data_IF_616737863827
#
_entry.id   IF_616737863827
#
_cell.length_a   1.000
_cell.length_b   1.000
_cell.length_c   1.000
_cell.angle_alpha   90.00
_cell.angle_beta   90.00
_cell.angle_gamma   90.00
#
_symmetry.space_group_name_H-M   'P 1'
#
loop_
_entity.id
_entity.type
_entity.pdbx_description
1 polymer ?
#
# COMPACT_ATOMS: atom_id res chain seq x y z
N UNK A 1 23.85 14.46 -16.06
CA UNK A 1 22.45 14.46 -15.44
C UNK A 1 21.73 15.98 -14.97
N UNK A 2 20.65 15.97 -15.86
CA UNK A 2 19.96 17.25 -15.96
C UNK A 2 18.98 16.48 -15.03
N UNK A 3 18.69 17.83 -14.05
CA UNK A 3 18.07 17.29 -12.39
C UNK A 3 16.56 18.54 -12.46
N UNK A 4 17.00 19.34 -13.66
CA UNK A 4 15.83 20.76 -14.00
C UNK A 4 14.25 19.50 -15.19
N UNK A 5 13.30 20.09 -14.20
CA UNK A 5 12.24 19.55 -14.43
C UNK A 5 11.82 20.13 -16.49
N UNK A 6 11.54 19.92 -17.26
CA UNK A 6 11.19 19.85 -18.61
C UNK A 6 9.96 20.63 -18.77
N UNK A 7 9.79 21.65 -19.79
CA UNK A 7 9.28 23.11 -19.49
C UNK A 7 7.26 22.40 -19.05
N UNK A 8 7.02 21.20 -19.62
CA UNK A 8 5.83 20.35 -19.79
C UNK A 8 5.41 19.93 -18.26
N UNK A 9 6.59 19.42 -17.51
CA UNK A 9 6.45 18.95 -16.34
C UNK A 9 6.51 20.51 -15.00
N UNK A 10 6.88 20.93 -15.49
CA UNK A 10 7.19 22.76 -14.34
C UNK A 10 6.14 23.39 -14.58
N UNK A 11 5.31 23.45 -15.85
CA UNK A 11 3.56 24.18 -16.13
C UNK A 11 2.78 23.17 -15.26
N UNK A 12 3.12 22.12 -15.17
CA UNK A 12 2.03 21.27 -14.86
C UNK A 12 1.63 20.84 -13.33
N UNK A 13 3.12 21.07 -12.94
CA UNK A 13 3.39 21.10 -11.24
C UNK A 13 3.17 22.47 -10.71
N UNK A 14 3.13 23.77 -11.50
CA UNK A 14 2.83 25.19 -11.48
C UNK A 14 1.55 25.47 -10.98
N UNK A 15 0.91 24.98 -12.03
CA UNK A 15 -0.87 24.88 -11.66
C UNK A 15 -1.26 23.85 -10.94
N UNK A 16 -1.30 22.73 -10.93
CA UNK A 16 -0.93 21.83 -9.85
C UNK A 16 -0.89 22.53 -8.45
N UNK A 17 0.25 23.01 -8.09
CA UNK A 17 0.66 23.84 -7.03
C UNK A 17 -0.59 24.98 -6.47
N UNK A 18 -0.79 25.87 -7.68
CA UNK A 18 -1.91 26.80 -7.84
C UNK A 18 -2.87 26.30 -7.32
N UNK A 19 -3.53 24.96 -7.84
CA UNK A 19 -4.56 24.19 -7.53
C UNK A 19 -4.93 23.22 -5.82
N UNK A 20 -3.76 23.51 -5.50
CA UNK A 20 -3.78 22.67 -4.22
C UNK A 20 -3.70 24.18 -3.16
N UNK A 21 -3.32 24.93 -3.17
CA UNK A 21 -2.99 26.05 -2.23
C UNK A 21 -4.50 27.16 -2.22
N UNK A 22 -5.56 26.97 -3.67
CA UNK A 22 -6.25 27.68 -4.10
C UNK A 22 -7.58 27.45 -3.49
N UNK A 23 -7.47 25.68 -3.91
CA UNK A 23 -9.00 25.01 -4.00
C UNK A 23 -9.19 23.65 -2.67
N UNK A 24 -7.44 22.82 -3.31
CA UNK A 24 -7.55 21.46 -2.55
C UNK A 24 -7.78 21.25 -0.56
N UNK A 25 -6.31 22.35 -0.42
CA UNK A 25 -5.96 22.75 1.12
C UNK A 25 -7.27 23.19 1.64
N UNK A 26 -8.11 24.31 0.93
CA UNK A 26 -9.32 24.86 1.99
C UNK A 26 -10.20 23.83 1.61
N UNK A 27 -9.78 22.83 0.93
CA UNK A 27 -11.10 22.12 1.09
C UNK A 27 -11.74 21.33 2.01
N UNK A 28 -10.21 21.17 2.43
CA UNK A 28 -10.10 19.55 3.25
C UNK A 28 -10.72 19.52 5.03
N UNK A 29 -11.32 20.70 5.45
CA UNK A 29 -12.14 20.89 6.46
C UNK A 29 -13.93 20.49 6.38
N UNK A 30 -14.07 21.47 5.11
CA UNK A 30 -15.45 21.08 4.12
C UNK A 30 -15.63 19.45 4.30
N UNK A 31 -14.09 18.76 3.49
CA UNK A 31 -14.48 17.21 3.44
C UNK A 31 -14.58 16.14 4.70
N UNK A 32 -13.65 16.69 5.90
CA UNK A 32 -13.52 16.34 6.98
C UNK A 32 -14.87 16.13 7.61
N UNK A 33 -15.80 17.43 7.85
CA UNK A 33 -16.47 17.98 8.14
C UNK A 33 -18.22 16.93 8.07
N UNK A 34 -18.22 17.02 6.30
CA UNK A 34 -19.19 16.36 5.62
C UNK A 34 -18.97 15.04 6.07
N UNK A 35 -17.99 14.31 5.70
CA UNK A 35 -17.95 12.62 6.33
C UNK A 35 -18.11 11.93 8.01
N UNK A 36 -17.70 13.20 8.47
CA UNK A 36 -18.40 13.49 10.21
C UNK A 36 -20.17 13.11 10.66
N UNK A 37 -20.57 14.10 9.22
CA UNK A 37 -21.64 14.06 9.67
C UNK A 37 -22.53 13.03 8.61
N UNK A 38 -22.37 12.29 8.01
CA UNK A 38 -22.77 12.04 6.60
C UNK A 38 -22.21 9.94 6.80
N UNK A 39 -21.02 10.03 7.40
CA UNK A 39 -20.79 8.81 7.44
C UNK A 39 -19.08 8.57 6.40
N UNK A 40 -18.48 7.58 7.08
CA UNK A 40 -16.96 7.81 6.59
C UNK A 40 -16.96 7.27 5.19
N UNK A 41 -17.96 6.69 4.67
CA UNK A 41 -18.10 6.19 3.18
C UNK A 41 -18.76 7.33 2.22
N UNK A 42 -19.65 8.21 2.41
CA UNK A 42 -20.23 9.14 1.78
C UNK A 42 -19.54 10.07 0.73
N UNK A 43 -20.09 10.58 -0.13
CA UNK A 43 -19.48 11.12 -1.27
C UNK A 43 -19.31 13.14 -1.07
N UNK A 44 -18.29 13.54 -0.44
CA UNK A 44 -18.46 15.26 -0.29
C UNK A 44 -19.02 16.00 -1.24
N UNK A 45 -19.66 16.57 -1.20
CA UNK A 45 -19.80 17.33 -2.85
C UNK A 45 -18.87 18.20 -3.25
N UNK A 46 -17.91 18.97 -2.38
CA UNK A 46 -16.67 19.33 -2.68
C UNK A 46 -16.16 18.82 -3.57
N UNK A 47 -16.15 17.35 -3.89
CA UNK A 47 -15.14 16.87 -4.65
C UNK A 47 -15.36 17.39 -5.94
N UNK A 48 -16.98 16.86 -6.87
CA UNK A 48 -17.06 17.15 -7.56
C UNK A 48 -16.61 19.03 -8.38
N UNK A 49 -17.18 19.84 -7.52
CA UNK A 49 -16.72 21.19 -8.00
C UNK A 49 -14.76 21.11 -7.90
N UNK A 50 -14.12 19.90 -7.40
CA UNK A 50 -12.72 20.17 -7.58
C UNK A 50 -12.40 19.22 -8.84
N UNK A 51 -13.00 18.08 -8.98
CA UNK A 51 -13.04 17.94 -10.24
C UNK A 51 -13.48 18.60 -11.81
N UNK A 52 -14.28 19.49 -11.47
CA UNK A 52 -14.29 20.96 -11.96
C UNK A 52 -13.10 21.38 -12.33
N UNK A 53 -12.87 21.85 -11.63
CA UNK A 53 -11.67 23.07 -11.50
C UNK A 53 -10.25 22.36 -12.10
N UNK A 54 -9.97 21.01 -11.75
CA UNK A 54 -9.09 20.45 -11.88
C UNK A 54 -8.89 19.95 -13.41
N UNK A 55 -10.00 19.67 -14.64
CA UNK A 55 -10.75 19.57 -15.31
C UNK A 55 -10.17 20.89 -16.54
N UNK A 56 -10.80 21.93 -15.89
CA UNK A 56 -10.61 23.71 -16.52
C UNK A 56 -9.24 24.05 -16.14
N UNK A 57 -8.35 23.39 -14.88
CA UNK A 57 -6.64 23.91 -15.40
C UNK A 57 -6.23 22.43 -16.11
N UNK A 58 -6.51 21.45 -16.82
CA UNK A 58 -5.96 20.60 -17.15
C UNK A 58 -5.13 19.70 -16.96
N UNK A 59 -5.97 19.22 -15.64
CA UNK A 59 -4.93 18.54 -14.43
C UNK A 59 -6.01 17.31 -14.48
N UNK A 60 -6.29 16.80 -15.00
CA UNK A 60 -6.88 15.59 -15.58
C UNK A 60 -6.31 14.57 -16.23
N UNK A 61 -6.76 13.39 -15.57
CA UNK A 61 -5.75 11.83 -15.78
C UNK A 61 -4.38 11.89 -16.72
N UNK A 62 -3.85 12.82 -15.46
CA UNK A 62 -2.70 12.78 -15.72
C UNK A 62 -1.36 11.62 -15.64
N UNK A 63 -1.75 10.78 -15.01
CA UNK A 63 -1.25 9.30 -14.57
C UNK A 63 -0.96 8.73 -16.26
N UNK A 64 -1.76 8.56 -16.97
CA UNK A 64 -1.89 7.67 -18.02
C UNK A 64 -1.24 8.60 -19.05
N UNK A 65 0.04 7.67 -19.63
CA UNK A 65 0.33 8.58 -20.67
C UNK A 65 -0.12 8.63 -22.17
N UNK A 66 -1.04 7.41 -22.45
CA UNK A 66 -1.50 7.77 -23.90
C UNK A 66 -2.73 8.43 -23.89
N UNK A 67 -3.34 9.27 -22.46
CA UNK A 67 -4.30 9.77 -22.79
C UNK A 67 -3.72 11.58 -22.50
N UNK A 68 -2.99 11.95 -21.35
CA UNK A 68 -2.52 13.00 -20.92
C UNK A 68 -0.97 13.24 -22.26
N UNK A 69 -0.54 12.26 -22.90
CA UNK A 69 1.07 13.06 -23.27
C UNK A 69 2.24 13.23 -22.36
N UNK A 70 1.93 12.94 -21.11
CA UNK A 70 3.06 13.11 -20.13
C UNK A 70 3.40 11.82 -19.98
N UNK A 71 4.81 12.36 -19.93
CA UNK A 71 6.03 10.56 -19.56
C UNK A 71 5.91 10.42 -18.30
N UNK A 72 6.05 9.16 -17.58
CA UNK A 72 6.20 8.72 -16.45
C UNK A 72 6.95 9.89 -15.59
N UNK A 73 8.21 10.57 -15.78
CA UNK A 73 9.20 11.72 -14.96
C UNK A 73 8.48 12.64 -14.87
N UNK A 74 8.14 13.01 -16.06
CA UNK A 74 7.02 14.24 -16.17
C UNK A 74 6.00 14.52 -15.36
N UNK A 75 5.49 13.15 -14.76
CA UNK A 75 3.95 13.35 -14.33
C UNK A 75 4.80 13.15 -12.52
N UNK A 76 5.91 12.75 -12.25
CA UNK A 76 6.31 12.24 -11.08
C UNK A 76 6.14 13.46 -10.25
N UNK A 77 6.43 14.69 -9.94
CA UNK A 77 6.17 15.54 -9.69
C UNK A 77 5.15 16.11 -9.61
N UNK A 78 3.96 15.69 -10.44
CA UNK A 78 2.62 16.77 -9.98
C UNK A 78 2.00 15.31 -9.09
N UNK A 79 2.09 13.93 -9.42
CA UNK A 79 2.07 13.34 -8.18
C UNK A 79 2.47 13.08 -7.38
N UNK A 80 3.80 13.44 -6.82
CA UNK A 80 4.19 14.00 -5.32
C UNK A 80 3.71 15.36 -4.94
N UNK A 81 3.17 16.03 -5.64
CA UNK A 81 2.34 17.35 -4.99
C UNK A 81 0.95 17.11 -4.39
N UNK A 82 0.32 16.18 -5.28
CA UNK A 82 -0.72 15.43 -5.15
C UNK A 82 -0.89 14.68 -3.58
N UNK A 83 0.35 13.95 -3.21
CA UNK A 83 0.57 13.51 -1.78
C UNK A 83 0.23 14.01 -0.71
N UNK A 84 0.20 15.46 -0.68
CA UNK A 84 0.40 16.84 0.11
C UNK A 84 -0.98 16.63 0.37
N UNK A 85 -1.91 16.32 0.10
CA UNK A 85 -2.92 16.18 0.65
C UNK A 85 -3.83 14.60 -0.56
N UNK A 86 -2.92 13.42 0.34
CA UNK A 86 -3.29 12.05 -0.53
C UNK A 86 -4.39 11.58 -0.61
N UNK A 87 -5.51 11.68 0.02
CA UNK A 87 -6.94 11.42 0.08
C UNK A 87 -7.85 12.70 -1.22
N UNK A 88 -7.87 13.58 -1.38
CA UNK A 88 -8.53 14.56 -1.61
C UNK A 88 -7.77 14.91 -3.33
N UNK A 89 -6.62 15.07 -3.31
CA UNK A 89 -5.80 16.13 -4.46
C UNK A 89 -5.47 14.74 -5.26
N UNK A 90 -5.37 13.01 -5.04
CA UNK A 90 -5.73 12.39 -6.25
C UNK A 90 -6.56 11.44 -6.88
N UNK A 91 -7.70 11.94 -6.03
CA UNK A 91 -9.39 11.88 -6.75
C UNK A 91 -9.50 13.10 -7.69
N UNK A 92 -9.67 14.31 -6.93
CA UNK A 92 -9.98 15.75 -7.74
C UNK A 92 -9.21 16.11 -9.02
N UNK A 93 -7.79 15.22 -9.14
CA UNK A 93 -7.32 14.87 -10.55
C UNK A 93 -7.38 13.74 -11.13
N UNK A 94 -8.49 12.55 -10.52
CA UNK A 94 -8.46 11.20 -11.42
C UNK A 94 -7.62 10.76 -11.16
N UNK A 95 -6.39 11.08 -10.55
CA UNK A 95 -5.33 9.92 -10.56
C UNK A 95 -5.45 9.06 -9.33
N UNK A 96 -6.61 8.85 -8.59
CA UNK A 96 -6.75 7.94 -7.24
C UNK A 96 -6.64 6.40 -7.67
N UNK A 97 -5.54 5.73 -6.88
CA UNK A 97 -5.48 4.32 -6.76
C UNK A 97 -7.25 3.74 -6.10
N UNK A 98 -7.80 2.82 -6.59
CA UNK A 98 -7.29 1.56 -7.96
C UNK A 98 -7.29 1.95 -9.05
N UNK A 99 -8.45 2.88 -8.93
CA UNK A 99 -8.74 3.19 -10.61
C UNK A 99 -7.86 3.17 -11.96
N UNK A 100 -7.09 4.20 -11.26
CA UNK A 100 -5.50 4.46 -11.85
C UNK A 100 -4.94 3.13 -12.84
N UNK A 101 -4.91 2.09 -11.99
CA UNK A 101 -4.43 1.09 -12.00
C UNK A 101 -5.68 -0.03 -13.32
N UNK A 102 -6.71 -0.02 -12.55
CA UNK A 102 -7.91 -0.11 -13.45
C UNK A 102 -8.07 0.19 -14.84
N UNK A 103 -8.38 1.27 -15.04
CA UNK A 103 -7.68 1.81 -16.43
C UNK A 103 -6.97 1.48 -16.94
N UNK A 104 -5.34 1.76 -16.55
CA UNK A 104 -4.75 0.97 -17.01
C UNK A 104 -4.72 -0.58 -17.98
N UNK A 105 -5.05 -1.10 -16.89
CA UNK A 105 -5.88 -2.72 -17.48
C UNK A 105 -7.08 -3.07 -18.69
N UNK A 106 -7.89 -1.94 -18.51
CA UNK A 106 -8.96 -2.10 -19.55
C UNK A 106 -8.25 -1.28 -20.39
N UNK A 107 -7.14 -0.07 -20.54
CA UNK A 107 -6.83 0.47 -21.55
C UNK A 107 -5.95 -0.77 -22.64
N UNK A 108 -5.05 -1.32 -21.70
CA UNK A 108 -4.21 -2.73 -22.64
C UNK A 108 -4.49 -3.98 -23.01
N UNK A 109 -5.77 -4.44 -22.28
CA UNK A 109 -6.32 -5.68 -22.37
C UNK A 109 -8.24 -5.68 -22.31
N UNK A 110 -9.21 -4.82 -22.60
CA UNK A 110 -9.70 -4.74 -22.37
C UNK A 110 -10.60 -4.54 -24.18
N UNK A 111 -10.94 -5.56 -24.30
CA UNK A 111 -12.08 -5.22 -25.79
C UNK A 111 -12.64 -3.58 -25.90
N UNK A 112 -13.21 -3.19 -27.17
CA UNK A 112 -13.49 -1.92 -27.45
C UNK A 112 -15.07 -1.59 -26.72
N UNK A 113 -15.85 -2.71 -26.51
CA UNK A 113 -16.66 -3.23 -25.94
C UNK A 113 -16.79 -2.54 -24.55
N UNK A 114 -16.17 -3.49 -23.90
CA UNK A 114 -15.23 -3.18 -22.39
C UNK A 114 -14.78 -1.86 -21.81
N UNK A 115 -13.93 -1.05 -23.39
CA UNK A 115 -13.76 0.00 -22.95
C UNK A 115 -14.68 0.75 -22.97
N UNK A 116 -15.63 1.07 -23.53
CA UNK A 116 -16.89 1.97 -24.42
C UNK A 116 -17.74 1.74 -22.64
N UNK A 117 -17.65 1.03 -21.99
CA UNK A 117 -18.58 0.34 -21.02
C UNK A 117 -17.84 1.00 -19.96
N UNK A 118 -16.39 0.81 -19.69
CA UNK A 118 -16.06 0.90 -18.38
C UNK A 118 -14.96 1.54 -18.14
N UNK A 119 -13.99 1.52 -19.25
CA UNK A 119 -13.04 2.67 -19.41
C UNK A 119 -13.68 3.91 -19.57
N UNK A 120 -14.30 4.62 -21.01
CA UNK A 120 -14.96 5.86 -20.69
C UNK A 120 -15.10 6.32 -19.42
N UNK A 121 -16.65 5.87 -19.14
CA UNK A 121 -17.00 6.45 -17.47
C UNK A 121 -15.97 6.45 -16.85
N UNK A 122 -14.77 5.56 -16.36
CA UNK A 122 -13.66 6.01 -15.15
C UNK A 122 -12.80 7.01 -16.39
N UNK A 123 -12.31 6.96 -16.71
CA UNK A 123 -11.60 8.61 -17.51
C UNK A 123 -12.68 9.79 -17.56
N UNK A 124 -13.73 9.56 -17.60
CA UNK A 124 -14.48 10.99 -16.84
C UNK A 124 -14.96 10.92 -15.61
N UNK A 125 -14.72 10.18 -14.84
CA UNK A 125 -14.79 10.44 -13.40
C UNK A 125 -16.18 10.04 -12.61
N UNK A 126 -17.38 9.36 -13.69
CA UNK A 126 -18.48 9.10 -13.56
C UNK A 126 -18.27 8.19 -12.79
N UNK A 127 -17.98 6.92 -12.71
CA UNK A 127 -17.68 5.57 -12.16
C UNK A 127 -16.14 5.42 -11.07
N UNK A 128 -16.25 4.50 -10.63
CA UNK A 128 -15.27 3.86 -9.82
C UNK A 128 -15.61 2.52 -10.09
N UNK A 129 -14.19 1.87 -8.92
CA UNK A 129 -13.75 0.79 -9.52
C UNK A 129 -12.82 -0.29 -8.59
N UNK A 130 -12.89 -1.53 -8.56
CA UNK A 130 -11.97 -2.18 -7.43
C UNK A 130 -11.09 -3.34 -8.22
N UNK A 131 -10.37 -3.64 -7.67
CA UNK A 131 -9.51 -4.82 -8.10
C UNK A 131 -9.66 -5.59 -7.15
N UNK A 132 -10.13 -6.75 -7.32
CA UNK A 132 -10.48 -7.70 -6.48
C UNK A 132 -9.05 -9.54 -6.63
N UNK A 133 -8.16 -9.37 -5.78
CA UNK A 133 -7.12 -9.95 -5.84
C UNK A 133 -7.41 -10.65 -4.76
N UNK A 134 -7.26 -10.30 -3.49
CA UNK A 134 -6.39 -10.67 -2.51
C UNK A 134 -7.36 -11.71 -1.67
N UNK A 135 -7.30 -12.68 -1.09
CA UNK A 135 -8.01 -13.73 -0.33
C UNK A 135 -7.65 -13.58 1.28
N UNK A 136 -8.79 -14.08 2.01
CA UNK A 136 -8.44 -14.21 3.55
C UNK A 136 -7.80 -15.70 3.56
N UNK A 137 -8.17 -16.55 3.09
CA UNK A 137 -8.13 -18.05 3.00
C UNK A 137 -6.16 -18.47 2.64
N UNK A 138 -5.20 -17.68 1.92
CA UNK A 138 -4.69 -18.06 1.60
C UNK A 138 -3.62 -16.59 1.41
N UNK A 139 -2.27 -16.96 0.89
CA UNK A 139 -1.40 -15.77 1.12
C UNK A 139 -1.17 -15.20 0.12
N UNK A 140 -2.02 -14.55 -0.49
CA UNK A 140 -2.31 -14.00 -1.65
C UNK A 140 -1.29 -12.99 -2.44
N UNK A 141 -0.26 -12.88 -1.34
CA UNK A 141 1.65 -12.04 -2.05
C UNK A 141 2.10 -13.10 -3.20
N UNK A 142 1.61 -14.09 -3.09
CA UNK A 142 2.14 -15.40 -4.41
C UNK A 142 0.30 -15.77 -4.84
N UNK A 143 0.47 -14.69 -6.25
CA UNK A 143 -0.85 -14.84 -6.97
C UNK A 143 -0.96 -16.34 -7.43
N UNK A 144 -0.36 -17.42 -7.55
CA UNK A 144 -0.46 -18.96 -7.73
C UNK A 144 -1.42 -19.84 -6.81
N UNK A 145 -1.27 -19.31 -5.32
CA UNK A 145 -2.16 -19.19 -4.52
C UNK A 145 -3.71 -19.38 -4.34
N UNK A 146 -3.99 -17.97 -4.97
CA UNK A 146 -5.36 -17.60 -5.09
C UNK A 146 -6.82 -19.26 -5.78
N UNK A 147 -7.70 -19.13 -5.02
CA UNK A 147 -8.43 -20.12 -4.70
C UNK A 147 -10.46 -19.40 -5.20
N UNK A 148 -10.52 -18.34 -4.98
CA UNK A 148 -11.39 -17.72 -5.90
C UNK A 148 -11.55 -18.92 -6.86
N UNK A 149 -12.65 -19.09 -7.71
CA UNK A 149 -12.56 -20.25 -9.09
C UNK A 149 -13.89 -18.90 -9.97
N UNK A 150 -13.14 -19.58 -11.46
CA UNK A 150 -13.88 -18.49 -12.44
C UNK A 150 -14.10 -19.74 -13.19
N UNK A 151 -15.56 -20.53 -13.18
CA UNK A 151 -15.59 -21.74 -14.35
C UNK A 151 -16.61 -21.48 -15.67
N UNK A 152 -16.27 -21.80 -16.66
CA UNK A 152 -17.07 -21.40 -17.55
C UNK A 152 -18.37 -22.10 -17.71
N UNK A 153 -19.46 -22.05 -17.80
CA UNK A 153 -20.89 -22.29 -17.99
C UNK A 153 -21.79 -22.24 -19.24
N UNK A 154 -21.04 -22.82 -20.93
CA UNK A 154 -21.73 -21.79 -21.31
C UNK A 154 -21.12 -20.93 -22.09
N UNK A 155 -22.65 -19.72 -22.37
CA UNK A 155 -21.85 -18.14 -22.58
C UNK A 155 -21.72 -17.50 -21.16
N UNK A 156 -21.47 -17.85 -20.39
CA UNK A 156 -21.55 -17.46 -18.77
C UNK A 156 -19.74 -17.95 -18.49
N UNK A 157 -19.58 -16.98 -17.13
CA UNK A 157 -18.53 -17.74 -16.40
C UNK A 157 -19.00 -17.64 -14.74
N UNK A 158 -19.28 -18.42 -13.80
CA UNK A 158 -19.70 -18.53 -12.38
C UNK A 158 -18.34 -18.14 -11.91
N UNK A 159 -18.51 -17.40 -11.00
CA UNK A 159 -17.40 -16.75 -10.10
C UNK A 159 -17.48 -17.21 -8.69
N UNK A 160 -16.37 -17.75 -7.79
CA UNK A 160 -17.03 -18.27 -6.39
C UNK A 160 -15.73 -18.00 -5.71
N UNK A 161 -16.13 -17.69 -4.91
CA UNK A 161 -14.49 -17.50 -3.73
C UNK A 161 -15.19 -15.85 -2.63
N UNK A 162 -14.02 -15.73 -2.00
CA UNK A 162 -13.60 -14.80 -1.07
C UNK A 162 -12.56 -13.85 -1.54
N UNK A 163 -12.77 -12.42 -1.42
CA UNK A 163 -11.85 -11.14 -1.41
C UNK A 163 -11.88 -9.79 -0.45
N UNK A 164 -11.07 -10.08 -0.32
CA UNK A 164 -10.51 -9.43 1.15
C UNK A 164 -9.98 -8.00 0.74
N UNK A 165 -9.51 -6.79 1.54
CA UNK A 165 -8.92 -5.47 1.33
C UNK A 165 -8.65 -5.26 -0.28
N UNK A 166 -10.11 -5.07 -0.71
CA UNK A 166 -10.39 -4.70 -1.45
C UNK A 166 -11.01 -2.88 -1.74
N UNK A 167 -10.07 -2.33 -1.86
CA UNK A 167 -9.77 -0.88 -1.73
C UNK A 167 -10.97 -0.30 -3.06
N UNK A 168 -11.76 0.22 -2.60
CA UNK A 168 -12.85 1.06 -3.69
C UNK A 168 -13.92 0.51 -3.33
N UNK A 169 -14.65 -0.44 -2.94
CA UNK A 169 -15.50 -1.07 -3.22
C UNK A 169 -16.64 -0.90 -1.87
N UNK A 170 -16.43 0.37 -0.85
CA UNK A 170 -17.56 1.07 0.12
C UNK A 170 -17.91 2.18 -0.98
N UNK A 171 -16.95 2.62 -2.18
CA UNK A 171 -17.43 4.12 -2.72
C UNK A 171 -18.77 3.99 -3.54
N UNK A 172 -19.98 4.11 -3.51
CA UNK A 172 -20.97 4.41 -3.89
C UNK A 172 -21.04 4.36 -5.76
N UNK A 173 -20.50 5.13 -5.74
CA UNK A 173 -20.18 5.12 -7.30
C UNK A 173 -19.43 3.54 -7.84
N UNK A 174 -18.51 2.76 -7.16
CA UNK A 174 -17.84 1.50 -7.35
C UNK A 174 -19.24 0.83 -8.37
N UNK A 175 -18.52 0.74 -9.61
CA UNK A 175 -19.92 -0.29 -10.91
C UNK A 175 -19.26 -1.18 -11.11
N UNK A 176 -17.91 -1.65 -10.98
CA UNK A 176 -17.18 -2.90 -11.66
C UNK A 176 -15.66 -3.53 -10.68
N UNK A 177 -15.87 -4.43 -10.65
CA UNK A 177 -14.75 -5.21 -9.85
C UNK A 177 -13.98 -5.94 -10.83
N UNK A 178 -12.27 -5.66 -11.13
CA UNK A 178 -11.36 -6.53 -11.74
C UNK A 178 -11.33 -7.65 -10.94
N UNK A 179 -11.69 -8.81 -11.29
CA UNK A 179 -11.79 -9.95 -10.01
C UNK A 179 -10.97 -11.04 -10.61
N UNK A 180 -9.55 -11.19 -9.79
CA UNK A 180 -8.86 -12.99 -10.30
C UNK A 180 -9.00 -13.86 -9.58
N UNK A 181 -9.27 -14.74 -10.42
CA UNK A 181 -9.65 -15.77 -10.10
C UNK A 181 -8.61 -17.14 -10.95
N UNK A 182 -9.22 -18.66 -10.43
CA UNK A 182 -8.35 -19.57 -10.88
C UNK A 182 -9.89 -19.89 -11.82
N UNK A 183 -9.41 -20.28 -13.22
CA UNK A 183 -10.19 -20.88 -14.60
C UNK A 183 -9.56 -21.88 -15.47
N UNK A 184 -8.18 -22.15 -15.05
CA UNK A 184 -7.90 -23.31 -15.42
C UNK A 184 -6.68 -24.14 -14.22
N UNK A 185 -7.11 -25.05 -13.07
CA UNK A 185 -6.49 -25.19 -12.15
C UNK A 185 -5.44 -26.58 -12.37
N UNK A 186 -5.25 -26.99 -13.71
CA UNK A 186 -3.98 -28.14 -14.50
C UNK A 186 -2.88 -27.41 -14.84
N UNK A 187 -3.32 -26.25 -15.72
CA UNK A 187 -2.66 -25.24 -16.56
C UNK A 187 -1.07 -25.09 -15.89
N UNK A 188 -0.09 -24.95 -16.36
CA UNK A 188 0.83 -24.15 -15.25
C UNK A 188 0.95 -22.92 -14.70
N UNK A 189 1.38 -23.23 -13.44
CA UNK A 189 1.19 -22.09 -12.50
C UNK A 189 0.86 -20.41 -12.53
N UNK A 190 1.48 -19.76 -13.28
CA UNK A 190 1.21 -18.81 -14.15
C UNK A 190 0.04 -18.51 -14.68
N UNK A 191 -0.51 -19.64 -15.42
CA UNK A 191 -1.80 -19.94 -16.63
C UNK A 191 -2.86 -20.52 -15.86
N UNK A 192 -2.54 -20.39 -14.57
CA UNK A 192 -4.11 -21.01 -13.65
C UNK A 192 -5.18 -19.78 -13.60
N UNK A 193 -4.81 -18.37 -13.27
CA UNK A 193 -5.57 -17.52 -13.10
C UNK A 193 -6.06 -16.59 -14.20
N UNK A 194 -7.11 -16.29 -14.45
CA UNK A 194 -7.88 -15.63 -15.37
C UNK A 194 -8.12 -13.88 -14.44
N UNK A 195 -8.55 -12.95 -15.50
CA UNK A 195 -9.77 -11.49 -14.60
C UNK A 195 -10.61 -11.39 -15.30
N UNK A 196 -11.66 -11.46 -14.59
CA UNK A 196 -13.12 -11.07 -15.28
C UNK A 196 -14.06 -9.87 -14.93
N UNK A 197 -14.14 -9.20 -15.27
CA UNK A 197 -15.12 -7.68 -15.33
C UNK A 197 -16.99 -8.43 -14.10
N UNK A 198 -16.86 -7.88 -12.88
CA UNK A 198 -17.82 -8.53 -12.59
C UNK A 198 -18.47 -6.56 -12.12
N UNK A 199 -19.57 -6.95 -12.22
CA UNK A 199 -20.47 -5.40 -11.76
C UNK A 199 -21.25 -5.73 -10.52
N UNK A 200 -21.20 -4.52 -9.81
CA UNK A 200 -21.66 -4.38 -8.53
C UNK A 200 -22.51 -5.27 -8.21
N UNK A 201 -23.83 -4.57 -9.26
CA UNK A 201 -25.32 -5.18 -8.60
C UNK A 201 -25.30 -7.16 -9.20
N UNK A 202 -24.42 -7.40 -10.06
CA UNK A 202 -24.22 -9.09 -9.95
C UNK A 202 -24.92 -9.87 -9.21
N UNK A 203 -26.11 -10.23 -9.20
CA UNK A 203 -26.51 -11.55 -8.35
C UNK A 203 -25.22 -12.41 -7.58
N UNK A 204 -25.09 -12.82 -6.21
CA UNK A 204 -24.47 -13.31 -5.63
C UNK A 204 -23.56 -13.18 -4.76
N UNK A 205 -23.13 -11.46 -5.91
CA UNK A 205 -21.77 -10.87 -5.22
C UNK A 205 -22.16 -9.86 -3.72
N UNK A 206 -21.69 -10.04 -2.69
CA UNK A 206 -22.31 -9.23 -1.37
C UNK A 206 -20.33 -8.64 -0.64
N UNK A 207 -20.59 -7.76 -0.18
CA UNK A 207 -20.04 -7.11 0.67
C UNK A 207 -20.24 -7.40 1.87
N UNK A 208 -19.30 -7.61 2.44
CA UNK A 208 -19.39 -8.89 3.82
C UNK A 208 -19.24 -7.78 5.22
N UNK A 209 -18.15 -6.45 4.48
CA UNK A 209 -17.82 -5.68 5.57
C UNK A 209 -16.68 -5.03 5.17
N UNK A 210 -16.20 -3.61 6.00
CA UNK A 210 -15.39 -2.86 5.47
C UNK A 210 -14.31 -2.96 6.94
N UNK A 211 -13.13 -2.50 6.41
CA UNK A 211 -11.89 -3.49 7.01
C UNK A 211 -11.48 -1.54 7.39
N UNK A 212 -11.27 -1.10 8.48
CA UNK A 212 -10.36 -0.17 9.30
C UNK A 212 -8.61 -0.28 8.95
N UNK A 213 -7.96 0.75 8.63
CA UNK A 213 -6.39 0.90 8.86
C UNK A 213 -6.09 1.17 10.21
N UNK A 214 -5.91 0.30 11.40
CA UNK A 214 -5.15 1.65 12.39
C UNK A 214 -6.65 2.00 13.43
N UNK A 215 -7.67 1.36 12.52
CA UNK A 215 -8.96 2.17 13.21
C UNK A 215 -9.86 3.33 12.71
N UNK A 216 -8.74 3.58 11.35
CA UNK A 216 -9.51 4.65 10.17
C UNK A 216 -10.03 4.07 9.34
N UNK A 217 -10.71 4.60 9.07
CA UNK A 217 -11.36 3.95 7.20
C UNK A 217 -11.49 5.43 6.42
N UNK A 218 -10.89 4.97 5.40
CA UNK A 218 -11.06 5.90 4.42
C UNK A 218 -12.17 6.21 3.93
N UNK A 219 -12.62 7.30 2.71
CA UNK A 219 -13.85 7.11 1.91
C UNK A 219 -13.92 6.20 1.06
N UNK A 220 -13.24 5.28 0.41
CA UNK A 220 -13.10 4.80 -1.09
C UNK A 220 -13.20 3.04 0.15
N UNK A 221 -13.12 3.11 1.50
CA UNK A 221 -12.87 2.08 2.41
C UNK A 221 -12.28 0.50 1.72
N UNK A 222 -11.68 -0.27 2.58
CA UNK A 222 -11.57 -1.82 2.07
C UNK A 222 -12.27 -2.24 2.51
N UNK A 223 -13.10 -3.38 1.64
CA UNK A 223 -14.14 -4.18 1.67
C UNK A 223 -13.73 -5.80 1.85
N UNK A 224 -14.08 -6.63 2.33
CA UNK A 224 -14.53 -8.03 2.18
C UNK A 224 -15.62 -8.51 1.52
N UNK A 225 -15.17 -8.86 0.05
CA UNK A 225 -16.44 -9.21 -0.92
C UNK A 225 -16.35 -10.71 -1.03
N UNK A 226 -17.84 -11.45 -0.70
CA UNK A 226 -18.15 -13.00 -1.26
C UNK A 226 -18.81 -12.57 -2.69
N UNK A 227 -18.79 -13.83 -3.08
CA UNK A 227 -19.25 -14.47 -4.89
C UNK A 227 -19.28 -15.95 -4.00
N UNK A 228 -20.82 -15.80 -4.20
CA UNK A 228 -21.63 -17.08 -4.11
C UNK A 228 -22.54 -17.74 -5.79
N UNK A 229 -22.27 -18.54 -6.63
CA UNK A 229 -22.53 -18.41 -8.03
C UNK A 229 -22.75 -17.00 -8.80
N UNK A 230 -22.14 -15.95 -7.91
CA UNK A 230 -21.81 -14.68 -9.18
C UNK A 230 -21.73 -15.37 -10.87
N UNK A 231 -22.51 -15.21 -11.36
CA UNK A 231 -22.86 -15.57 -13.20
C UNK A 231 -22.46 -13.99 -13.68
N UNK A 232 -21.79 -14.03 -14.94
CA UNK A 232 -21.02 -12.65 -15.67
C UNK A 232 -21.32 -13.39 -17.26
N UNK A 233 -21.40 -12.94 -18.37
CA UNK A 233 -21.47 -13.19 -19.62
C UNK A 233 -19.69 -13.56 -19.98
N UNK A 234 -19.90 -14.33 -20.50
CA UNK A 234 -18.22 -14.71 -20.98
C UNK A 234 -17.59 -13.19 -21.84
N UNK A 235 -17.80 -12.65 -22.42
CA UNK A 235 -17.81 -11.25 -22.74
C UNK A 235 -17.30 -10.35 -21.74
N UNK A 236 -17.26 -10.51 -20.43
CA UNK A 236 -16.48 -9.98 -19.56
C UNK A 236 -15.27 -11.05 -19.07
N UNK A 237 -14.58 -11.51 -20.03
CA UNK A 237 -13.45 -12.22 -19.45
C UNK A 237 -12.41 -11.15 -19.91
N UNK A 238 -11.27 -10.49 -18.97
CA UNK A 238 -10.21 -9.91 -19.99
C UNK A 238 -9.35 -10.58 -20.76
N UNK A 239 -8.31 -10.29 -21.96
CA UNK A 239 -7.62 -10.74 -22.86
C UNK A 239 -8.16 -12.08 -22.84
N UNK A 240 -7.16 -13.43 -22.17
CA UNK A 240 -7.99 -14.69 -22.11
C UNK A 240 -7.74 -15.57 -20.69
N UNK A 241 -8.32 -16.63 -21.21
CA UNK A 241 -8.69 -17.29 -19.98
C UNK A 241 -6.86 -18.11 -19.77
N UNK A 242 -6.45 -18.02 -18.04
CA UNK A 242 -4.75 -18.05 -18.27
C UNK A 242 -4.05 -16.86 -18.07
N UNK A 243 -4.39 -15.63 -18.78
CA UNK A 243 -3.73 -14.27 -18.56
C UNK A 243 -3.86 -13.50 -17.83
N UNK A 244 -4.90 -13.65 -16.33
CA UNK A 244 -4.64 -13.20 -15.38
C UNK A 244 -3.69 -12.66 -14.32
N UNK A 245 -2.24 -13.71 -13.66
CA UNK A 245 -1.30 -13.53 -13.93
C UNK A 245 -0.68 -12.18 -14.25
N UNK A 246 -0.36 -12.53 -15.93
CA UNK A 246 0.34 -11.25 -16.66
C UNK A 246 -0.29 -10.21 -16.58
N UNK A 247 -1.61 -9.79 -16.84
CA UNK A 247 -2.34 -8.63 -16.55
C UNK A 247 -2.11 -8.24 -15.23
N UNK A 248 -2.08 -8.97 -13.95
CA UNK A 248 -1.38 -8.63 -12.64
C UNK A 248 -0.58 -7.73 -12.71
N UNK A 249 0.28 -8.29 -13.52
CA UNK A 249 1.90 -7.99 -13.50
C UNK A 249 2.09 -6.89 -14.57
N UNK A 250 1.06 -6.32 -15.02
CA UNK A 250 1.04 -4.82 -16.03
C UNK A 250 0.73 -3.97 -15.08
N UNK A 251 -0.50 -4.46 -14.33
CA UNK A 251 -1.20 -3.42 -13.87
C UNK A 251 -0.30 -2.97 -12.39
N UNK A 252 0.02 -4.10 -11.73
CA UNK A 252 0.95 -3.15 -10.39
C UNK A 252 2.23 -2.63 -10.63
N UNK A 253 2.73 -2.52 -12.07
CA UNK A 253 4.29 -1.79 -12.71
C UNK A 253 3.89 -0.16 -11.99
N UNK A 254 3.19 0.32 -13.03
CA UNK A 254 2.68 1.92 -12.86
C UNK A 254 2.25 2.27 -11.47
N UNK A 255 1.51 1.60 -10.76
CA UNK A 255 0.35 1.65 -9.49
C UNK A 255 1.95 1.79 -8.58
N UNK A 256 2.59 1.15 -8.64
CA UNK A 256 3.86 1.09 -7.44
C UNK A 256 4.29 2.32 -7.56
N UNK A 257 5.04 2.94 -8.73
CA UNK A 257 5.91 4.15 -8.80
C UNK A 257 4.57 5.32 -8.62
N UNK A 258 3.03 5.50 -8.73
CA UNK A 258 2.22 6.38 -8.24
C UNK A 258 2.11 6.05 -6.75
N UNK A 259 2.33 5.56 -5.89
CA UNK A 259 2.48 5.03 -4.62
C UNK A 259 3.57 5.59 -4.34
N UNK A 260 4.48 5.71 -4.86
CA UNK A 260 5.99 5.73 -4.06
C UNK A 260 6.27 7.42 -4.50
N UNK A 261 5.63 7.97 -5.61
CA UNK A 261 5.54 9.25 -5.80
C UNK A 261 4.94 10.18 -4.51
N UNK A 262 3.38 9.60 -4.81
CA UNK A 262 2.58 10.39 -3.16
C UNK A 262 3.30 10.22 -1.73
N UNK A 263 3.96 9.31 -1.68
CA UNK A 263 4.72 8.62 -0.38
C UNK A 263 5.63 9.93 -0.26
N UNK A 264 6.61 10.23 -1.26
CA UNK A 264 7.24 11.64 -0.66
C UNK A 264 6.59 12.64 -0.38
N UNK A 265 5.16 13.02 -1.24
CA UNK A 265 4.27 14.21 -0.67
C UNK A 265 3.89 14.29 0.41
N UNK A 266 3.54 13.00 0.86
CA UNK A 266 3.40 12.89 2.24
C UNK A 266 4.50 13.03 3.23
N UNK A 267 5.65 12.68 3.32
CA UNK A 267 6.41 12.64 3.75
C UNK A 267 6.89 14.57 4.12
N UNK A 268 6.78 15.20 2.57
CA UNK A 268 6.77 16.63 2.26
C UNK A 268 6.26 17.38 3.51
N UNK A 269 4.64 17.28 3.46
CA UNK A 269 3.93 17.95 3.95
C UNK A 269 4.12 17.62 5.81
N UNK A 270 4.46 16.40 6.36
CA UNK A 270 4.80 16.04 7.39
C UNK A 270 6.29 16.77 7.93
N UNK A 271 7.11 16.90 6.83
CA UNK A 271 8.12 17.87 7.03
C UNK A 271 7.69 19.02 7.55
N UNK A 272 7.38 19.83 6.47
CA UNK A 272 6.84 21.20 6.45
C UNK A 272 5.88 21.66 7.90
N UNK A 273 5.17 20.61 8.49
CA UNK A 273 4.82 20.71 9.72
C UNK A 273 5.76 20.47 10.84
N UNK A 274 6.48 19.41 10.90
CA UNK A 274 7.60 19.58 11.57
C UNK A 274 8.37 20.87 11.39
N UNK A 275 8.45 21.20 10.72
CA UNK A 275 9.86 23.17 10.65
C UNK A 275 8.53 23.40 11.58
N UNK A 276 6.97 24.08 11.32
CA UNK A 276 6.51 24.55 11.34
C UNK A 276 6.28 24.69 13.14
N UNK A 277 6.08 23.67 13.77
CA UNK A 277 5.92 23.02 15.15
C UNK A 277 7.40 23.86 15.60
N UNK A 278 7.90 22.92 15.29
CA UNK A 278 9.56 23.41 15.58
C UNK A 278 9.83 25.09 15.85
N UNK A 279 9.24 25.81 15.05
CA UNK A 279 9.44 27.44 15.18
C UNK A 279 8.66 27.75 16.24
N UNK A 280 7.22 27.53 15.97
CA UNK A 280 6.74 28.08 17.19
C UNK A 280 6.00 27.62 18.43
N UNK A 281 6.79 26.39 18.92
CA UNK A 281 6.42 25.45 20.31
C UNK A 281 7.51 25.98 21.15
N UNK A 282 7.69 26.42 21.99
CA UNK A 282 8.07 26.97 23.21
C UNK A 282 8.67 25.41 24.49
N UNK A 283 9.40 24.86 24.40
CA UNK A 283 9.77 24.32 25.62
C UNK A 283 11.18 24.65 26.29
N UNK A 284 11.18 24.25 27.58
CA UNK A 284 12.84 24.90 28.35
C UNK A 284 12.99 26.13 28.47
N UNK A 285 11.98 27.04 28.04
CA UNK A 285 12.68 28.57 27.58
C UNK A 285 13.62 28.38 26.38
N UNK A 286 13.07 27.79 25.28
CA UNK A 286 13.72 28.15 23.86
C UNK A 286 12.20 27.61 23.43
N UNK A 287 12.85 27.76 21.57
CA UNK A 287 11.83 26.95 20.77
C UNK A 287 12.39 25.69 20.61
N UNK A 288 11.20 24.83 20.05
CA UNK A 288 11.95 23.57 19.68
C UNK A 288 12.79 23.41 18.83
N UNK A 289 12.76 24.50 17.75
CA UNK A 289 13.62 24.51 16.59
C UNK A 289 15.04 24.66 17.33
N UNK A 290 15.41 25.33 18.60
CA UNK A 290 16.66 25.22 18.98
C UNK A 290 17.38 24.26 19.57
N UNK A 291 16.04 23.15 19.94
CA UNK A 291 16.84 21.82 20.57
C UNK A 291 17.57 20.69 19.70
N UNK A 292 18.72 20.36 19.91
CA UNK A 292 19.34 20.07 18.88
C UNK A 292 19.20 18.70 18.40
N UNK A 293 18.09 17.68 19.47
CA UNK A 293 17.77 16.40 18.72
C UNK A 293 16.58 16.84 17.64
N UNK A 294 15.62 18.47 17.94
CA UNK A 294 15.06 18.32 16.86
C UNK A 294 15.38 18.95 15.44
N UNK A 295 16.63 19.45 15.44
CA UNK A 295 17.87 19.92 14.41
C UNK A 295 18.08 18.62 13.69
N UNK A 296 18.27 17.89 14.42
CA UNK A 296 18.55 16.40 13.67
C UNK A 296 17.30 15.51 13.11
N UNK A 297 17.02 15.75 13.59
CA UNK A 297 14.88 15.09 12.97
C UNK A 297 14.90 15.36 11.86
N UNK A 298 15.09 16.94 11.78
CA UNK A 298 14.88 18.25 10.68
C UNK A 298 15.59 17.86 9.34
N UNK A 299 16.58 18.17 9.71
CA UNK A 299 17.81 17.60 8.94
C UNK A 299 17.91 16.34 8.68
N UNK A 300 17.78 15.10 9.17
CA UNK A 300 17.58 13.52 8.90
C UNK A 300 16.34 13.30 7.87
N UNK A 301 15.21 13.80 7.73
CA UNK A 301 13.91 13.72 7.08
C UNK A 301 14.39 14.54 5.54
N UNK A 302 14.62 15.43 5.66
CA UNK A 302 15.17 16.45 4.36
C UNK A 302 16.24 15.34 3.39
N UNK A 303 17.08 14.76 4.41
CA UNK A 303 18.58 14.09 3.98
C UNK A 303 17.66 12.76 2.93
N UNK A 304 16.62 12.05 3.69
CA UNK A 304 16.01 10.86 3.50
C UNK A 304 15.03 11.26 2.20
N UNK A 305 14.37 12.26 2.19
CA UNK A 305 13.59 12.57 1.15
C UNK A 305 13.82 12.51 0.08
N UNK A 306 14.94 13.61 -0.20
CA UNK A 306 15.83 13.85 -1.46
C UNK A 306 16.71 12.52 -1.80
N UNK A 307 17.03 11.73 -1.43
CA UNK A 307 18.13 10.61 -1.48
C UNK A 307 16.58 9.71 -2.07
N UNK A 308 15.66 9.64 -1.84
CA UNK A 308 14.44 8.72 -2.24
C UNK A 308 13.49 9.40 -3.26
N UNK A 309 14.01 10.39 -3.38
CA UNK A 309 12.92 11.29 -4.70
C UNK A 309 13.97 10.88 -6.14
N UNK A 310 15.16 11.48 -6.18
CA UNK A 310 16.32 11.16 -6.86
C UNK A 310 16.05 9.71 -7.28
N UNK A 311 15.65 8.45 -6.38
CA UNK A 311 15.71 7.39 -6.59
C UNK A 311 14.30 6.94 -7.40
N UNK A 312 13.37 7.83 -6.89
CA UNK A 312 11.75 7.44 -7.89
C UNK A 312 11.63 8.04 -9.22
N UNK A 313 12.87 9.15 -9.43
CA UNK A 313 12.70 9.91 -10.60
C UNK A 313 13.66 9.31 -11.03
N UNK A 314 14.77 8.39 -11.01
CA UNK A 314 15.45 7.90 -12.01
C UNK A 314 14.53 6.85 -12.43
N UNK A 315 13.87 6.05 -11.77
CA UNK A 315 12.67 5.03 -11.66
C UNK A 315 11.81 5.16 -12.74
N UNK A 316 11.40 6.60 -12.84
CA UNK A 316 10.43 6.92 -13.72
C UNK A 316 10.86 6.99 -15.13
N UNK A 317 12.56 7.77 -15.20
CA UNK A 317 12.88 8.06 -16.30
C UNK A 317 13.33 6.62 -16.46
N UNK A 318 13.84 5.50 -16.40
CA UNK A 318 14.38 4.25 -16.70
C UNK A 318 12.99 3.59 -17.48
N UNK A 319 11.83 3.49 -16.80
CA UNK A 319 10.68 3.60 -17.43
C UNK A 319 10.38 3.86 -18.41
N UNK A 320 10.52 5.41 -19.41
CA UNK A 320 10.16 5.90 -20.17
C UNK A 320 11.41 5.62 -21.01
N UNK A 321 12.40 5.22 -20.45
CA UNK A 321 13.40 4.99 -22.07
C UNK A 321 13.47 3.29 -22.47
N UNK A 322 13.25 2.63 -21.25
CA UNK A 322 13.41 0.91 -21.64
C UNK A 322 12.26 0.40 -21.43
N UNK A 323 10.79 0.53 -20.75
CA UNK A 323 9.94 0.25 -20.18
C UNK A 323 9.85 -0.43 -18.66
N UNK A 324 8.68 -0.73 -18.46
CA UNK A 324 8.88 -1.02 -17.16
C UNK A 324 9.31 -2.44 -16.83
N UNK A 325 9.64 -3.34 -17.66
CA UNK A 325 9.96 -4.60 -17.46
C UNK A 325 11.69 -4.39 -17.31
N UNK A 326 12.26 -3.68 -17.97
CA UNK A 326 13.53 -3.45 -17.78
C UNK A 326 13.78 -2.57 -16.56
N UNK A 327 13.04 -1.93 -15.82
CA UNK A 327 13.08 -1.13 -14.58
C UNK A 327 12.46 -1.92 -13.45
N UNK A 328 11.99 -3.02 -13.79
CA UNK A 328 11.66 -3.81 -12.36
C UNK A 328 12.14 -3.72 -10.63
N UNK A 329 13.76 -3.60 -11.09
CA UNK A 329 14.47 -3.94 -9.79
C UNK A 329 14.46 -2.40 -9.07
N UNK A 330 14.43 -1.46 -9.97
CA UNK A 330 14.14 -0.30 -9.70
C UNK A 330 12.84 0.09 -8.97
N UNK A 331 11.33 -0.50 -9.54
CA UNK A 331 10.25 -0.13 -9.18
C UNK A 331 9.97 -1.06 -7.96
N UNK A 332 10.73 -2.34 -7.80
CA UNK A 332 10.65 -2.63 -6.46
C UNK A 332 11.55 -2.26 -5.86
N UNK A 333 12.37 -1.62 -5.80
CA UNK A 333 13.27 -0.72 -4.80
C UNK A 333 12.72 0.40 -4.62
N UNK A 334 11.94 1.15 -5.13
CA UNK A 334 11.26 2.85 -4.69
C UNK A 334 10.14 1.92 -3.70
N UNK A 335 9.36 0.99 -4.12
CA UNK A 335 8.08 0.19 -3.46
C UNK A 335 8.83 -0.08 -2.02
N UNK A 336 9.44 -0.25 -1.80
CA UNK A 336 10.20 -0.62 -0.24
C UNK A 336 10.89 1.00 0.50
N UNK A 337 11.87 1.61 -0.46
CA UNK A 337 12.24 2.82 -0.14
C UNK A 337 11.36 4.14 0.25
N UNK A 338 10.01 4.38 -0.69
CA UNK A 338 9.68 5.44 -0.56
C UNK A 338 8.58 5.44 0.71
N UNK A 339 8.09 4.79 0.63
CA UNK A 339 6.93 4.10 1.98
C UNK A 339 7.37 4.56 3.35
N UNK A 340 9.09 3.52 3.31
CA UNK A 340 9.91 3.47 4.57
C UNK A 340 10.11 4.86 5.12
N UNK A 341 10.56 5.52 3.88
CA UNK A 341 11.31 7.20 4.74
C UNK A 341 9.92 7.95 4.69
N UNK A 342 8.85 7.84 4.25
CA UNK A 342 7.81 8.43 4.34
C UNK A 342 7.04 8.04 6.16
N UNK A 343 7.14 6.69 6.08
CA UNK A 343 6.76 6.36 7.82
C UNK A 343 7.08 6.72 9.16
N UNK A 344 8.88 6.77 8.39
CA UNK A 344 10.14 7.30 9.68
C UNK A 344 9.76 9.10 9.55
N UNK A 345 9.95 9.55 8.45
CA UNK A 345 9.58 11.20 8.49
C UNK A 345 8.16 11.83 9.25
N UNK A 346 6.91 11.05 9.12
CA UNK A 346 6.06 10.74 9.68
C UNK A 346 6.14 10.93 11.04
N UNK A 347 6.54 9.92 11.70
CA UNK A 347 6.60 9.29 13.04
C UNK A 347 7.72 10.43 13.87
N UNK A 348 9.06 10.88 13.31
CA UNK A 348 9.69 12.05 13.54
C UNK A 348 9.09 13.39 13.97
N UNK A 349 8.06 13.43 12.72
CA UNK A 349 6.70 14.87 12.58
C UNK A 349 6.12 14.75 14.47
N UNK A 350 5.62 13.49 14.57
CA UNK A 350 4.34 13.20 15.57
C UNK A 350 5.11 12.98 16.51
N UNK A 351 6.65 12.98 16.88
CA UNK A 351 7.10 13.66 18.22
C UNK A 351 7.26 14.57 18.18
N UNK A 352 7.57 15.63 17.20
CA UNK A 352 8.01 16.90 17.63
C UNK A 352 6.44 17.34 18.30
N UNK A 353 5.18 17.23 17.63
CA UNK A 353 4.28 17.02 18.05
C UNK A 353 3.33 17.17 19.33
N UNK A 354 4.47 15.52 19.59
CA UNK A 354 3.84 15.32 21.13
C UNK A 354 1.99 14.55 20.85
N UNK A 355 1.47 15.16 21.95
CA UNK A 355 -0.07 14.37 21.99
C UNK A 355 -0.75 14.94 20.59
N UNK A 356 -0.85 15.63 20.40
CA UNK A 356 -1.26 16.41 19.20
C UNK A 356 -0.61 15.84 17.43
N UNK A 357 0.24 15.21 17.71
CA UNK A 357 0.95 13.84 16.53
C UNK A 357 0.03 12.77 16.55
N UNK A 358 -0.97 12.27 17.38
CA UNK A 358 -1.55 10.92 17.14
C UNK A 358 -2.98 11.20 17.27
N UNK A 359 -3.53 12.52 17.57
CA UNK A 359 -4.69 12.94 17.46
C UNK A 359 -5.19 13.48 15.86
N UNK A 360 -6.61 13.65 15.38
CA UNK A 360 -7.57 14.14 14.22
C UNK A 360 -7.50 15.44 14.26
N UNK A 361 -6.04 16.50 15.20
CA UNK A 361 -6.01 18.01 14.94
C UNK A 361 -5.18 17.76 13.75
N UNK A 362 -4.27 17.18 13.76
CA UNK A 362 -3.44 17.11 12.83
C UNK A 362 -3.48 16.15 11.50
N UNK A 363 -2.92 16.05 10.24
CA UNK A 363 -3.22 14.88 9.32
C UNK A 363 -2.14 13.55 9.45
N UNK A 364 -1.13 13.69 10.72
CA UNK A 364 -0.10 13.01 10.93
C UNK A 364 -0.60 11.48 11.31
N UNK A 365 -1.25 11.36 12.38
CA UNK A 365 -1.88 10.23 12.90
C UNK A 365 -2.58 9.13 11.48
N UNK A 366 -3.29 9.88 10.57
CA UNK A 366 -4.06 9.15 9.43
C UNK A 366 -2.80 9.41 8.37
N UNK A 367 -1.73 9.95 8.09
CA UNK A 367 -0.06 9.76 7.33
C UNK A 367 0.43 9.00 7.59
N UNK A 368 0.63 8.43 9.22
CA UNK A 368 1.24 7.48 9.37
C UNK A 368 1.17 5.61 9.14
N UNK A 369 -0.57 5.97 9.33
CA UNK A 369 -1.11 4.67 9.08
C UNK A 369 -1.40 4.28 7.56
N UNK A 370 -1.50 5.51 6.82
CA UNK A 370 -1.52 4.80 4.93
C UNK A 370 -0.27 4.77 4.96
N UNK A 371 1.06 5.40 5.44
CA UNK A 371 2.39 5.22 5.08
C UNK A 371 2.75 3.67 5.59
N UNK A 372 2.12 3.46 6.51
CA UNK A 372 2.68 2.15 6.69
C UNK A 372 1.69 0.84 6.13
N UNK A 373 0.73 1.41 5.63
CA UNK A 373 -0.03 0.18 4.68
C UNK A 373 0.05 0.57 3.30
N UNK A 374 1.16 1.51 2.98
CA UNK A 374 2.01 1.29 1.43
C UNK A 374 2.93 0.46 1.76
N UNK A 375 3.47 0.17 2.65
CA UNK A 375 4.60 -0.87 2.60
C UNK A 375 3.99 -2.57 2.42
N UNK A 376 2.35 -2.78 2.37
CA UNK A 376 1.97 -4.11 2.47
C UNK A 376 1.15 -3.88 0.88
N UNK A 377 0.62 -2.97 0.75
CA UNK A 377 -0.54 -3.07 -0.39
C UNK A 377 0.59 -3.17 -1.94
N UNK A 378 -0.18 -3.83 -3.12
CA UNK A 378 0.72 -4.10 -3.98
C UNK A 378 1.97 -4.52 -4.33
N UNK A 379 1.86 -5.85 -2.96
CA UNK A 379 3.12 -6.83 -2.35
C UNK A 379 3.84 -5.84 -1.92
N UNK A 380 4.01 -6.82 -0.44
CA UNK A 380 4.85 -6.13 1.20
C UNK A 380 6.50 -6.31 0.36
N UNK A 381 7.34 -5.11 1.60
CA UNK A 381 8.46 -4.71 1.76
C UNK A 381 9.14 -6.68 1.03
N UNK A 382 9.29 -7.59 1.50
CA UNK A 382 9.54 -9.11 1.79
C UNK A 382 9.73 -9.51 0.38
N UNK A 383 8.73 -9.39 -0.54
CA UNK A 383 8.48 -9.67 -1.69
C UNK A 383 8.90 -8.56 -2.56
N UNK A 384 9.50 -7.78 -2.09
CA UNK A 384 9.80 -6.58 -3.45
C UNK A 384 11.78 -6.51 -3.04
N UNK A 385 11.88 -6.85 -1.79
CA UNK A 385 13.54 -7.28 -1.53
C UNK A 385 14.12 -8.41 -2.08
N UNK A 386 13.07 -9.73 -1.78
CA UNK A 386 13.41 -10.57 -3.09
C UNK A 386 13.60 -10.89 -4.33
N UNK A 387 12.65 -9.70 -5.09
CA UNK A 387 12.93 -9.29 -6.61
C UNK A 387 14.33 -8.46 -6.44
N UNK A 388 14.14 -7.27 -5.62
CA UNK A 388 15.66 -6.57 -5.73
C UNK A 388 16.78 -7.96 -6.00
N UNK A 389 17.05 -8.94 -4.74
CA UNK A 389 17.98 -9.78 -4.64
C UNK A 389 18.32 -10.52 -5.90
N UNK A 390 17.21 -11.33 -6.38
CA UNK A 390 16.98 -12.13 -7.52
C UNK A 390 17.86 -11.37 -8.43
N UNK A 391 17.63 -10.01 -8.70
CA UNK A 391 17.92 -9.20 -10.24
C UNK A 391 19.44 -8.65 -9.76
N UNK A 392 20.38 -8.38 -8.32
CA UNK A 392 21.47 -8.32 -8.08
C UNK A 392 22.22 -9.79 -8.20
N UNK A 393 21.68 -10.41 -7.69
CA UNK A 393 22.06 -12.24 -7.82
C UNK A 393 22.64 -12.66 -9.73
N UNK A 394 21.74 -12.09 -9.82
CA UNK A 394 22.24 -12.25 -11.84
C UNK A 394 22.85 -11.20 -12.53
N UNK A 395 23.37 -10.23 -11.86
CA UNK A 395 24.13 -9.42 -12.49
C UNK A 395 25.83 -9.61 -12.32
N UNK A 396 26.11 -9.57 -13.44
CA UNK A 396 27.29 -9.87 -13.81
C UNK A 396 28.20 -8.86 -12.89
N UNK A 397 29.31 -9.49 -12.14
CA UNK A 397 30.26 -8.47 -11.49
C UNK A 397 31.64 -8.07 -12.79
N UNK A 398 31.86 -6.77 -12.03
CA UNK A 398 33.57 -6.77 -12.83
C UNK A 398 34.36 -7.03 -12.34
N UNK A 399 34.26 -8.25 -11.23
CA UNK A 399 34.74 -8.60 -10.44
C UNK A 399 34.95 -10.35 -10.65
N UNK A 400 34.18 -10.66 -11.60
CA UNK A 400 33.93 -12.11 -12.30
C UNK A 400 35.28 -12.40 -12.85
N UNK A 401 35.96 -13.24 -12.06
CA UNK A 401 37.19 -14.16 -13.23
C UNK A 401 38.25 -13.29 -12.28
N UNK A 402 38.12 -12.52 -11.09
CA UNK A 402 39.10 -12.29 -9.68
C UNK A 402 39.05 -13.46 -9.01
N UNK A 403 39.88 -14.42 -8.98
CA UNK A 403 40.26 -14.99 -7.84
C UNK A 403 40.92 -14.34 -6.62
N UNK A 404 39.68 -14.11 -5.98
CA UNK A 404 39.68 -14.04 -4.46
C UNK A 404 40.64 -15.19 -4.10
N UNK A 405 42.21 -14.72 -3.92
CA UNK A 405 43.20 -15.88 -2.86
C UNK A 405 42.42 -15.60 -1.78
N UNK A 406 41.80 -16.97 -1.55
CA UNK A 406 41.28 -16.84 -0.15
C UNK A 406 43.20 -17.63 0.43
N UNK A 407 43.30 -17.10 0.82
CA UNK A 407 44.28 -17.38 2.23
C UNK A 407 43.99 -18.22 2.63
N UNK A 408 44.08 -19.49 2.22
CA UNK A 408 43.82 -20.68 3.61
C UNK A 408 45.31 -20.55 4.03
N UNK A 409 44.74 -19.75 5.13
CA UNK A 409 45.05 -19.83 6.73
C UNK A 409 45.21 -21.51 7.11
N UNK A 410 45.90 -22.10 6.38
CA UNK A 410 46.59 -23.69 7.46
C UNK A 410 46.69 -23.10 8.22
N UNK A 411 45.77 -22.83 9.79
CA UNK A 411 46.71 -23.01 10.86
C UNK A 411 46.84 -24.08 11.36
N UNK A 412 48.20 -24.45 11.32
CA UNK A 412 49.00 -25.40 11.16
C UNK A 412 49.14 -25.31 13.20
N UNK A 413 47.92 -25.61 13.45
CA UNK A 413 48.01 -26.46 14.95
C UNK A 413 49.45 -27.17 15.34
N UNK A 414 50.42 -26.75 15.98
CA UNK A 414 51.68 -27.77 16.20
C UNK A 414 51.04 -28.81 17.00
N UNK A 415 51.18 -30.06 16.79
CA UNK A 415 50.97 -31.31 16.85
C UNK A 415 51.71 -31.65 18.43
N UNK A 416 51.30 -31.39 19.11
CA UNK A 416 51.70 -31.73 20.93
C UNK A 416 51.08 -31.67 22.17
N UNK A 417 49.75 -32.28 21.80
CA UNK A 417 49.20 -32.53 23.32
C UNK A 417 48.83 -34.25 23.73
N UNK A 418 49.79 -34.85 24.21
CA UNK A 418 49.37 -36.16 24.22
C UNK A 418 47.75 -36.57 24.82
N UNK A 419 47.03 -37.33 23.79
CA UNK A 419 46.13 -38.26 24.13
C UNK A 419 46.56 -39.71 24.16
N UNK A 420 46.68 -40.28 25.38
CA UNK A 420 46.98 -41.58 25.65
C UNK A 420 46.28 -42.47 25.07
N UNK A 421 46.53 -43.81 24.23
CA UNK A 421 45.99 -44.70 23.45
C UNK A 421 44.80 -44.92 25.00
N UNK A 422 43.59 -44.74 24.77
CA UNK A 422 42.34 -46.39 25.15
C UNK A 422 41.57 -46.97 24.25
N UNK A 423 42.32 -48.14 24.14
CA UNK A 423 41.95 -49.33 23.44
C UNK A 423 40.20 -49.40 23.98
N UNK A 424 39.81 -50.15 22.61
CA UNK A 424 38.56 -49.83 22.05
C UNK A 424 37.99 -51.37 23.10
N UNK A 425 37.43 -51.04 24.52
CA UNK A 425 36.25 -52.47 24.62
C UNK A 425 34.97 -52.21 24.45
N UNK A 426 34.29 -53.13 23.70
CA UNK A 426 33.24 -52.91 22.95
C UNK A 426 32.28 -53.49 24.84
N UNK A 427 31.79 -52.24 24.90
CA UNK A 427 30.20 -52.88 25.37
C UNK A 427 29.34 -51.77 25.90
N UNK A 428 27.78 -52.35 25.36
CA UNK A 428 26.42 -51.87 25.28
C UNK A 428 26.42 -50.74 25.62
N UNK A 429 25.22 -50.22 24.85
CA UNK A 429 24.12 -49.04 25.21
C UNK A 429 24.10 -48.76 26.85
N UNK A 430 24.01 -47.51 27.15
CA UNK A 430 23.14 -46.69 28.75
C UNK A 430 21.60 -47.03 28.09
N UNK A 431 20.73 -46.89 28.93
CA UNK A 431 19.46 -46.62 29.12
C UNK A 431 19.04 -45.35 28.74
N UNK A 432 17.64 -45.13 28.51
CA UNK A 432 16.71 -44.59 28.88
C UNK A 432 16.63 -43.09 29.60
N UNK A 433 16.93 -42.10 29.36
CA UNK A 433 16.89 -40.73 30.24
C UNK A 433 14.97 -41.03 31.37
N UNK A 434 14.74 -40.83 32.34
CA UNK A 434 13.18 -40.86 32.75
C UNK A 434 12.64 -39.23 32.98
N UNK A 435 11.14 -39.09 32.63
CA UNK A 435 10.39 -38.34 32.17
C UNK A 435 10.43 -37.74 33.60
N UNK A 436 10.28 -36.14 33.00
CA UNK A 436 10.23 -34.88 34.16
C UNK A 436 8.79 -35.38 35.08
N UNK A 437 8.76 -35.14 36.36
CA UNK A 437 7.55 -35.11 37.23
C UNK A 437 6.50 -34.19 37.19
N UNK A 438 5.50 -34.92 36.42
CA UNK A 438 3.91 -33.74 36.74
C UNK A 438 3.73 -33.42 37.69
N UNK A 439 3.88 -32.05 38.35
CA UNK A 439 3.22 -31.66 39.90
C UNK A 439 1.82 -31.64 39.54
N UNK A 440 1.40 -31.58 40.50
CA UNK A 440 -0.22 -32.32 40.82
C UNK A 440 -1.33 -30.89 41.31
N UNK A 441 -2.16 -31.34 40.47
CA UNK A 441 -3.09 -29.88 41.49
C UNK A 441 -3.64 -30.61 42.80
N UNK A 442 -3.89 -29.58 43.70
CA UNK A 442 -4.41 -30.14 45.02
C UNK A 442 -5.58 -28.93 44.74
N UNK A 443 -6.53 -29.92 44.58
CA UNK A 443 -7.91 -29.54 45.10
C UNK A 443 -8.52 -29.59 46.52
N UNK A 444 -9.51 -28.60 47.31
CA UNK A 444 -10.14 -28.54 48.86
C UNK A 444 -9.75 -27.30 49.27
N UNK A 445 -10.74 -26.56 49.77
CA UNK A 445 -12.11 -26.80 49.84
C UNK A 445 -12.79 -25.69 50.11
N UNK A 446 -14.28 -26.22 49.78
CA UNK A 446 -15.20 -25.00 50.68
C UNK A 446 -14.92 -24.38 52.48
N UNK A 447 -15.77 -23.39 52.41
CA UNK A 447 -16.12 -23.12 53.55
C UNK A 447 -16.82 -21.97 53.43
N UNK A 448 -18.00 -21.90 53.37
CA UNK A 448 -19.35 -21.01 53.90
C UNK A 448 -19.28 -19.63 54.69
N UNK A 449 -19.81 -18.75 54.98
CA UNK A 449 -19.86 -17.86 55.86
C UNK A 449 -20.45 -16.21 55.06
N UNK A 450 -22.05 -16.16 55.58
CA UNK A 450 -22.71 -14.78 55.05
C UNK A 450 -21.82 -13.80 56.05
N UNK A 451 -22.16 -12.35 55.53
CA UNK A 451 -22.71 -11.45 56.20
C UNK A 451 -22.72 -10.36 55.56
N UNK A 452 -24.25 -10.01 55.48
CA UNK A 452 -24.79 -8.76 55.24
C UNK A 452 -23.92 -7.18 55.42
N UNK A 453 -24.18 -6.27 55.23
CA UNK A 453 -24.20 -5.07 55.55
C UNK A 453 -24.38 -4.11 54.01
N UNK A 454 -25.73 -3.49 53.99
CA UNK A 454 -26.08 -2.23 53.41
C UNK A 454 -25.64 -1.35 53.65
N UNK A 455 -25.35 0.04 52.97
CA UNK A 455 -26.03 1.55 53.01
C UNK A 455 -25.52 1.96 51.54
N UNK A 456 -26.61 2.16 51.06
CA UNK A 456 -28.01 3.49 50.99
C UNK A 456 -26.81 4.54 50.57
N UNK A 457 -26.91 5.69 50.19
CA UNK A 457 -27.14 6.93 50.02
C UNK A 457 -27.28 7.30 48.25
N UNK A 458 -28.16 7.40 48.13
CA UNK A 458 -28.67 8.15 46.87
C UNK A 458 -28.40 9.87 47.14
N UNK A 459 -29.28 10.49 46.00
CA UNK A 459 -28.46 11.48 45.01
C UNK A 459 -28.84 12.96 45.62
N UNK A 460 -27.81 13.95 45.04
CA UNK A 460 -28.28 15.09 44.71
C UNK A 460 -27.81 15.89 43.87
N UNK A 461 -28.77 16.34 42.52
CA UNK A 461 -29.24 17.55 42.43
C UNK A 461 -28.49 18.84 42.46
N UNK A 462 -28.54 19.66 41.42
CA UNK A 462 -28.13 20.84 41.51
C UNK A 462 -27.43 21.78 40.92
N UNK A 463 -27.93 22.63 39.11
CA UNK A 463 -27.83 23.16 38.77
C UNK A 463 -26.79 24.11 38.65
N UNK A 464 -25.84 24.98 38.03
CA UNK A 464 -25.88 26.10 37.50
C UNK A 464 -25.41 26.05 35.84
#
# INVERSE_FOLDING_TARGET
MDFALSPAAQDTSDRMWAFMREEVFPAEPQWAAYLREHGEHAHPPVMERLKESARARGLWNLFLPAVSGLANLDYAPVAEISGWSPVIAPEAINCQAPDTGNMEVLHMFGTEEQKKRWLEPLLAGQIRSAFAMTEPGVASSDATNIETSIVRDGDEYVVNGRKWWITGVADERCEIYIVMGKSAPQAEPYRRQSMILVPRDTPGVTIVRHLPIFGYQDQHGHSELGFDHARVPASNLLAGEGDGFAIAQARLGPGRIHHAMRAIGMAERALALMVERAKSRTAFGTTLADQGVVRELIAQSRIEIDQVRLYVYKTAWLIDREGAKAAQSEIAGIKVAAPAVATRVIDRAIEVYGGAGVSDDTPLAYFYAWARVLRIVDGPDAVHRRSVARHELRRERPFAGLEVHRRQRRVTYPNRVWFGSFKRSNRRRPRSWPPRARTHHVEEGRDTRRSDRANDCGPAVGAR
#
